data_IF_308581668794
#
_entry.id   IF_308581668794
#
_cell.length_a   1.000
_cell.length_b   1.000
_cell.length_c   1.000
_cell.angle_alpha   90.00
_cell.angle_beta   90.00
_cell.angle_gamma   90.00
#
_symmetry.space_group_name_H-M   'P 1'
#
loop_
_entity.id
_entity.type
_entity.pdbx_description
1 polymer ?
#
# COMPACT_ATOMS: atom_id res chain seq x y z
N UNK A 1 3.05 26.77 -22.03
CA UNK A 1 2.22 26.96 -20.86
C UNK A 1 0.75 26.06 -21.42
N UNK A 2 0.28 25.45 -20.36
CA UNK A 2 -1.21 24.89 -20.85
C UNK A 2 -2.32 25.03 -19.80
N UNK A 3 -3.66 24.59 -19.95
CA UNK A 3 -4.25 24.92 -19.20
C UNK A 3 -4.81 23.40 -19.26
N UNK A 4 -5.26 22.96 -17.97
CA UNK A 4 -5.88 22.15 -17.20
C UNK A 4 -7.30 22.44 -16.49
N UNK A 5 -8.03 21.80 -16.76
CA UNK A 5 -9.40 22.04 -15.87
C UNK A 5 -10.54 20.70 -15.44
N UNK A 6 -10.34 20.03 -14.92
CA UNK A 6 -10.72 18.93 -14.76
C UNK A 6 -10.38 17.63 -15.70
N UNK A 7 -10.75 17.27 -16.36
CA UNK A 7 -10.30 16.01 -17.27
C UNK A 7 -9.97 16.79 -18.42
N UNK A 8 -10.12 18.47 -19.08
CA UNK A 8 -9.74 18.66 -20.23
C UNK A 8 -8.57 19.74 -20.39
N UNK A 9 -7.75 19.59 -20.96
CA UNK A 9 -6.53 20.60 -20.94
C UNK A 9 -6.53 21.07 -22.47
N UNK A 10 -6.11 21.93 -22.81
CA UNK A 10 -5.75 23.08 -23.39
C UNK A 10 -4.17 23.51 -23.64
N UNK A 11 -3.44 23.66 -24.58
CA UNK A 11 -1.99 24.02 -24.70
C UNK A 11 -2.25 25.44 -25.85
N UNK A 12 -1.35 26.00 -24.75
CA UNK A 12 -1.43 28.01 -25.22
C UNK A 12 -2.84 28.83 -25.10
N UNK A 13 -3.20 28.86 -24.18
CA UNK A 13 -4.75 29.18 -23.83
C UNK A 13 -4.79 30.48 -23.93
N UNK A 14 -5.51 30.82 -24.57
CA UNK A 14 -6.00 32.58 -24.42
C UNK A 14 -6.61 32.93 -23.29
N UNK A 15 -6.89 34.29 -22.70
CA UNK A 15 -7.44 34.71 -21.66
C UNK A 15 -8.87 34.71 -21.76
N UNK A 16 -9.00 34.77 -22.79
CA UNK A 16 -10.64 33.67 -22.86
C UNK A 16 -11.17 32.73 -22.33
N UNK A 17 -10.16 31.75 -22.68
CA UNK A 17 -10.21 30.05 -22.06
C UNK A 17 -9.75 30.15 -21.23
N UNK A 18 -8.82 30.78 -19.98
CA UNK A 18 -9.27 31.06 -18.81
C UNK A 18 -10.08 31.36 -18.10
N UNK A 19 -10.63 32.86 -18.64
CA UNK A 19 -11.98 33.04 -17.86
C UNK A 19 -13.24 32.45 -17.84
N UNK A 20 -13.33 31.68 -19.02
CA UNK A 20 -14.59 30.15 -19.36
C UNK A 20 -13.98 29.63 -18.30
N UNK A 21 -12.48 28.62 -17.67
CA UNK A 21 -11.93 27.89 -17.38
C UNK A 21 -12.59 28.16 -15.59
N UNK A 22 -12.04 29.21 -15.47
CA UNK A 22 -12.48 30.05 -13.66
C UNK A 22 -13.70 30.11 -14.02
N UNK A 23 -14.74 30.35 -14.64
CA UNK A 23 -16.34 30.50 -14.40
C UNK A 23 -16.83 29.20 -14.16
N UNK A 24 -15.84 28.19 -15.31
CA UNK A 24 -17.00 26.83 -15.16
C UNK A 24 -16.50 26.40 -14.00
N UNK A 25 -15.30 25.93 -13.46
CA UNK A 25 -15.09 25.81 -12.11
C UNK A 25 -15.96 26.53 -10.99
N UNK A 26 -16.43 27.37 -11.01
CA UNK A 26 -17.07 28.21 -10.40
C UNK A 26 -18.31 27.99 -10.27
N UNK A 27 -18.95 26.99 -11.05
CA UNK A 27 -20.12 26.87 -11.25
C UNK A 27 -20.47 25.30 -10.80
N UNK A 28 -19.20 24.41 -11.30
CA UNK A 28 -19.53 22.77 -11.02
C UNK A 28 -19.41 22.45 -9.74
N UNK A 29 -19.91 20.86 -9.35
CA UNK A 29 -19.98 20.83 -8.36
C UNK A 29 -18.42 19.97 -8.10
N UNK A 30 -17.97 20.22 -7.02
CA UNK A 30 -16.39 19.48 -6.47
C UNK A 30 -15.62 18.98 -7.45
N UNK A 31 -14.32 19.32 -6.83
CA UNK A 31 -13.00 18.85 -7.46
C UNK A 31 -12.56 19.80 -8.82
N UNK A 32 -12.92 20.71 -9.53
CA UNK A 32 -12.73 21.33 -10.83
C UNK A 32 -11.26 22.37 -9.94
N UNK A 33 -10.04 22.15 -10.53
CA UNK A 33 -9.24 22.95 -10.35
C UNK A 33 -8.86 23.37 -11.63
N UNK A 34 -8.58 24.28 -11.53
CA UNK A 34 -7.93 25.61 -12.62
C UNK A 34 -6.60 25.14 -13.16
N UNK A 35 -6.06 24.70 -13.98
CA UNK A 35 -4.64 24.85 -13.45
C UNK A 35 -3.59 25.37 -14.91
N UNK A 36 -2.48 25.95 -14.70
CA UNK A 36 -2.02 26.71 -15.70
C UNK A 36 -0.46 26.43 -15.53
N UNK A 37 0.37 25.22 -16.19
CA UNK A 37 1.80 24.89 -16.52
C UNK A 37 2.45 25.39 -17.55
N UNK A 38 3.64 26.28 -17.25
CA UNK A 38 4.50 26.69 -17.25
C UNK A 38 5.56 25.99 -17.81
N UNK A 39 6.04 24.69 -17.26
CA UNK A 39 6.94 23.66 -17.38
C UNK A 39 6.86 22.52 -16.69
N UNK A 40 7.60 21.71 -16.86
CA UNK A 40 7.65 20.31 -15.61
C UNK A 40 7.63 20.37 -14.40
N UNK A 41 7.82 21.49 -13.81
CA UNK A 41 7.93 21.70 -12.04
C UNK A 41 7.56 23.12 -12.46
N UNK A 42 7.09 23.71 -12.83
CA UNK A 42 6.01 25.48 -12.63
C UNK A 42 4.79 25.28 -13.32
N UNK A 43 3.94 26.06 -12.22
CA UNK A 43 2.33 25.88 -12.58
C UNK A 43 1.78 27.12 -10.92
N UNK A 44 0.82 27.15 -11.89
CA UNK A 44 -0.07 28.11 -10.80
C UNK A 44 -1.84 27.44 -11.23
N UNK A 45 -2.26 26.99 -9.70
CA UNK A 45 -3.90 26.34 -9.92
C UNK A 45 -4.23 27.39 -9.40
N UNK A 46 -5.69 26.98 -9.08
CA UNK A 46 -6.26 27.78 -8.66
C UNK A 46 -7.97 26.92 -8.27
N UNK A 47 -7.73 26.97 -7.27
CA UNK A 47 -9.06 25.67 -6.63
C UNK A 47 -10.15 26.76 -6.13
N UNK A 48 -11.81 26.52 -6.14
CA UNK A 48 -12.98 26.80 -5.86
C UNK A 48 -13.32 26.01 -4.44
N UNK A 49 -13.40 27.35 -3.54
CA UNK A 49 -13.43 26.96 -1.96
C UNK A 49 -15.00 26.83 -1.85
N UNK A 50 -15.75 26.62 -2.66
CA UNK A 50 -17.50 26.47 -2.68
C UNK A 50 -18.26 27.61 -2.31
N UNK A 51 -17.42 28.94 -2.09
CA UNK A 51 -18.33 30.08 -1.67
C UNK A 51 -18.19 31.17 -2.62
N UNK A 52 -17.39 30.58 -4.05
CA UNK A 52 -17.34 31.92 -4.88
C UNK A 52 -15.83 32.39 -5.05
N UNK A 53 -15.17 31.96 -3.93
CA UNK A 53 -13.72 32.53 -3.59
C UNK A 53 -12.88 31.60 -4.27
N UNK A 54 -11.70 31.27 -4.30
CA UNK A 54 -10.63 30.74 -5.02
C UNK A 54 -9.34 30.86 -3.97
N UNK A 55 -9.22 29.96 -3.48
CA UNK A 55 -7.44 29.74 -2.90
C UNK A 55 -6.52 29.67 -4.71
N UNK A 56 -5.62 30.14 -4.48
CA UNK A 56 -4.06 29.97 -5.59
C UNK A 56 -2.94 29.26 -4.93
N UNK A 57 -2.54 28.05 -5.65
CA UNK A 57 -1.36 27.61 -5.67
C UNK A 57 0.12 27.75 -6.18
N UNK A 58 0.89 27.66 -6.18
CA UNK A 58 2.00 27.99 -6.91
C UNK A 58 3.11 27.15 -6.85
N UNK A 59 3.40 26.07 -7.66
CA UNK A 59 4.62 25.80 -7.86
C UNK A 59 5.79 25.96 -8.42
N UNK A 60 7.04 26.04 -7.60
CA UNK A 60 8.16 26.68 -9.16
C UNK A 60 9.59 25.65 -7.97
N UNK A 61 10.76 25.45 -8.89
CA UNK A 61 11.79 25.19 -8.60
C UNK A 61 12.33 25.17 -7.02
N UNK A 62 11.78 26.21 -6.16
CA UNK A 62 12.30 26.73 -5.24
C UNK A 62 11.33 26.69 -3.66
N UNK A 63 10.01 25.85 -4.18
CA UNK A 63 9.16 25.57 -3.32
C UNK A 63 7.60 25.57 -4.07
N UNK A 64 6.74 25.37 -2.62
CA UNK A 64 5.17 25.64 -3.13
C UNK A 64 4.91 26.41 -2.00
N UNK A 65 4.05 27.27 -2.79
CA UNK A 65 3.27 28.34 -2.42
C UNK A 65 1.79 28.72 -2.55
N UNK A 66 1.14 28.85 -1.29
CA UNK A 66 -0.79 29.40 -1.16
C UNK A 66 -0.87 30.69 -1.00
N UNK A 67 -2.35 30.98 -1.16
CA UNK A 67 -2.73 32.43 -0.65
C UNK A 67 -3.07 32.28 0.72
N UNK A 68 -2.53 32.81 1.42
CA UNK A 68 -3.30 33.20 2.78
C UNK A 68 -4.52 32.84 3.38
N UNK A 69 -5.56 33.98 2.45
CA UNK A 69 -7.08 33.73 2.59
C UNK A 69 -7.26 33.59 0.98
N UNK A 70 -8.59 32.46 1.21
CA UNK A 70 -9.32 32.83 -0.64
C UNK A 70 -9.57 34.68 -1.33
N UNK A 71 -8.98 34.12 -2.72
CA UNK A 71 -9.70 35.71 -3.06
C UNK A 71 -10.79 35.55 -4.15
N UNK A 72 -11.02 36.29 -4.82
CA UNK A 72 -12.24 36.90 -5.57
C UNK A 72 -12.10 35.93 -6.82
N UNK A 73 -12.83 35.85 -7.38
CA UNK A 73 -13.11 35.40 -8.88
C UNK A 73 -12.31 35.95 -9.76
N UNK A 74 -12.94 37.76 -9.67
CA UNK A 74 -12.05 38.75 -10.63
C UNK A 74 -10.65 38.89 -10.62
N UNK A 75 -9.99 38.42 -9.46
CA UNK A 75 -9.10 38.55 -8.97
C UNK A 75 -7.83 37.60 -9.47
N UNK A 76 -8.64 35.98 -9.26
CA UNK A 76 -8.13 35.11 -9.78
C UNK A 76 -8.05 35.24 -11.38
N UNK A 77 -8.77 35.32 -12.13
CA UNK A 77 -8.96 36.04 -13.82
C UNK A 77 -7.66 36.68 -13.97
N UNK A 78 -7.38 37.89 -13.40
CA UNK A 78 -6.61 38.98 -13.53
C UNK A 78 -4.88 38.02 -13.19
N UNK A 79 -5.00 37.44 -12.16
CA UNK A 79 -3.87 36.68 -11.87
C UNK A 79 -2.88 35.71 -12.58
N UNK A 80 -4.42 34.58 -13.37
CA UNK A 80 -3.79 33.56 -13.88
C UNK A 80 -3.61 34.18 -15.53
N UNK A 81 -4.64 35.34 -15.89
CA UNK A 81 -3.72 36.36 -17.12
C UNK A 81 -2.60 36.31 -17.25
N UNK A 82 -1.90 37.31 -16.02
CA UNK A 82 -0.69 37.49 -15.93
C UNK A 82 0.16 36.65 -15.34
N UNK A 83 -0.04 35.32 -15.23
CA UNK A 83 0.73 33.85 -15.08
C UNK A 83 1.01 33.43 -16.63
N UNK A 84 -0.36 33.65 -17.62
CA UNK A 84 -0.27 32.96 -18.72
C UNK A 84 0.71 33.76 -19.54
N UNK A 85 0.82 34.72 -19.58
CA UNK A 85 1.27 35.97 -20.42
C UNK A 85 2.79 36.28 -20.03
N UNK A 86 3.25 35.62 -18.40
CA UNK A 86 4.52 35.74 -18.11
C UNK A 86 4.71 37.10 -17.49
N UNK A 87 4.15 38.00 -17.64
CA UNK A 87 3.96 39.13 -16.41
C UNK A 87 4.19 39.23 -15.11
N UNK A 88 5.62 39.22 -14.79
CA UNK A 88 5.72 38.97 -13.10
C UNK A 88 5.12 39.38 -12.01
N UNK A 89 4.12 40.52 -12.39
CA UNK A 89 2.85 41.55 -11.63
C UNK A 89 1.92 40.84 -10.72
N UNK A 90 1.79 39.21 -11.55
CA UNK A 90 0.67 38.79 -10.79
C UNK A 90 1.17 37.93 -9.65
N UNK A 91 2.58 37.90 -9.23
CA UNK A 91 2.75 38.10 -7.66
C UNK A 91 2.44 38.61 -6.64
N UNK A 92 2.43 40.33 -7.33
CA UNK A 92 2.42 41.75 -6.70
C UNK A 92 0.46 41.32 -6.27
N UNK A 93 -0.26 40.60 -6.70
CA UNK A 93 -1.78 40.80 -6.80
C UNK A 93 -2.01 40.03 -5.57
N UNK A 94 -1.86 38.61 -6.12
CA UNK A 94 -2.03 37.54 -4.27
C UNK A 94 -0.45 37.53 -3.34
N UNK A 95 -0.90 37.61 -2.32
CA UNK A 95 -0.16 36.95 -1.20
C UNK A 95 0.28 35.91 -1.17
N UNK A 96 1.15 35.34 -1.88
CA UNK A 96 1.80 33.91 -1.62
C UNK A 96 2.72 33.61 -0.58
N UNK A 97 2.23 32.54 0.40
CA UNK A 97 2.95 32.05 1.67
C UNK A 97 3.28 30.97 1.61
N UNK A 98 4.28 30.96 1.84
CA UNK A 98 5.57 29.77 1.65
C UNK A 98 4.78 28.30 2.15
N UNK A 99 4.19 27.51 1.87
CA UNK A 99 3.45 26.16 2.68
C UNK A 99 4.52 26.19 3.73
N UNK A 100 3.52 26.05 4.80
CA UNK A 100 4.19 25.79 6.04
C UNK A 100 4.62 24.10 5.75
N UNK A 101 5.76 23.85 6.13
CA UNK A 101 6.08 22.29 5.56
C UNK A 101 5.65 21.44 6.69
N UNK A 102 4.18 21.07 6.23
CA UNK A 102 3.29 19.86 6.50
C UNK A 102 3.27 19.27 5.13
N UNK A 103 3.53 18.24 5.14
CA UNK A 103 4.16 17.33 3.97
C UNK A 103 2.88 17.43 2.70
N UNK A 104 2.67 17.99 1.80
CA UNK A 104 1.99 17.73 0.66
C UNK A 104 2.91 17.20 -0.12
N UNK A 105 2.30 15.50 -0.13
CA UNK A 105 2.54 14.92 -1.24
C UNK A 105 4.39 14.51 -1.24
N UNK A 106 4.74 14.17 -0.14
CA UNK A 106 5.99 14.00 -0.19
C UNK A 106 6.03 12.57 -1.23
N UNK A 107 6.97 12.28 -2.34
CA UNK A 107 7.17 11.28 -3.14
C UNK A 107 7.58 9.65 -1.88
N UNK A 108 6.10 9.55 -1.76
CA UNK A 108 6.15 8.54 -0.38
C UNK A 108 7.60 7.52 -1.35
N UNK A 109 8.45 7.60 -0.74
CA UNK A 109 9.40 6.51 -1.34
C UNK A 109 8.93 5.30 -1.46
N UNK A 110 8.77 5.40 -3.01
CA UNK A 110 7.71 4.39 -3.48
C UNK A 110 8.94 2.79 -3.02
N UNK A 111 8.22 1.92 -3.18
CA UNK A 111 8.94 0.31 -3.10
C UNK A 111 9.92 0.56 -4.58
N UNK A 112 9.81 1.50 -5.04
CA UNK A 112 11.58 1.60 -6.29
C UNK A 112 12.59 0.98 -5.18
N UNK A 113 12.45 -0.22 -5.14
CA UNK A 113 14.52 -1.04 -4.87
C UNK A 113 15.22 0.35 -5.47
N UNK A 114 16.01 0.64 -4.48
CA UNK A 114 17.54 1.57 -4.74
C UNK A 114 18.06 0.52 -6.05
N UNK A 115 18.62 1.76 -7.04
CA UNK A 115 19.21 1.72 -8.13
C UNK A 115 19.79 0.13 -7.97
N UNK A 116 20.81 0.16 -7.13
CA UNK A 116 21.87 -0.62 -6.53
C UNK A 116 21.36 -1.94 -6.23
N UNK A 117 20.21 -2.15 -5.73
CA UNK A 117 19.21 -3.38 -5.70
C UNK A 117 18.61 -4.05 -6.54
N UNK A 118 18.24 -3.06 -7.69
CA UNK A 118 17.60 -3.59 -9.29
C UNK A 118 18.97 -4.18 -9.89
N UNK A 119 20.17 -3.84 -9.93
CA UNK A 119 21.26 -3.93 -10.38
C UNK A 119 22.11 -5.70 -9.97
N UNK A 120 22.04 -5.46 -8.40
CA UNK A 120 22.36 -6.75 -7.61
C UNK A 120 21.24 -7.72 -8.18
N UNK A 121 20.08 -7.70 -8.10
CA UNK A 121 19.37 -9.02 -8.74
C UNK A 121 19.19 -8.88 -10.25
N UNK A 122 19.06 -8.08 -11.29
CA UNK A 122 19.59 -8.39 -12.70
C UNK A 122 20.83 -8.75 -12.48
N UNK A 123 21.90 -8.55 -12.08
CA UNK A 123 22.97 -9.89 -11.93
C UNK A 123 23.00 -10.99 -11.32
N UNK A 124 22.33 -10.94 -10.45
CA UNK A 124 22.25 -12.28 -9.72
C UNK A 124 21.10 -13.18 -11.09
N UNK A 125 19.94 -12.67 -11.38
CA UNK A 125 18.96 -13.19 -12.18
C UNK A 125 20.01 -13.34 -13.88
N UNK A 126 21.31 -12.50 -14.40
CA UNK A 126 22.14 -13.55 -15.17
C UNK A 126 23.40 -14.28 -14.68
N UNK A 127 23.37 -13.74 -13.65
CA UNK A 127 25.16 -14.22 -13.78
C UNK A 127 24.79 -15.81 -13.22
N UNK A 128 23.66 -16.16 -12.53
CA UNK A 128 23.99 -17.47 -11.83
C UNK A 128 23.03 -18.46 -12.96
N UNK A 129 22.30 -17.92 -13.75
CA UNK A 129 22.70 -18.74 -15.51
C UNK A 129 23.67 -18.84 -15.74
N UNK A 130 24.27 -18.14 -16.47
CA UNK A 130 26.20 -18.01 -16.82
C UNK A 130 26.86 -19.00 -16.46
N UNK A 131 27.17 -19.22 -14.95
CA UNK A 131 27.98 -20.06 -13.76
C UNK A 131 27.31 -20.95 -14.20
N UNK A 132 25.84 -21.49 -14.67
CA UNK A 132 25.30 -22.90 -15.12
C UNK A 132 25.79 -23.61 -15.71
N UNK A 133 26.01 -22.33 -17.05
CA UNK A 133 27.34 -23.23 -18.71
C UNK A 133 28.50 -22.90 -18.55
N UNK A 134 29.26 -22.43 -17.79
CA UNK A 134 30.49 -22.51 -17.11
C UNK A 134 31.18 -24.06 -17.70
N UNK A 135 32.03 -24.34 -17.84
CA UNK A 135 32.45 -26.23 -18.29
C UNK A 135 32.24 -26.78 -16.66
N UNK A 136 32.21 -27.86 -16.72
CA UNK A 136 32.26 -28.66 -15.40
C UNK A 136 33.53 -28.70 -14.36
N UNK A 137 34.51 -28.34 -15.05
CA UNK A 137 35.77 -28.15 -14.31
C UNK A 137 36.04 -27.08 -13.58
N UNK A 138 35.36 -26.49 -13.73
CA UNK A 138 35.04 -25.13 -12.90
C UNK A 138 33.49 -24.92 -11.57
N UNK A 139 32.99 -25.59 -11.35
CA UNK A 139 31.85 -26.00 -11.03
C UNK A 139 32.48 -27.16 -9.78
N UNK A 140 33.15 -27.97 -9.69
CA UNK A 140 33.57 -29.44 -9.05
C UNK A 140 33.73 -29.21 -7.58
N UNK A 141 34.10 -28.05 -7.14
CA UNK A 141 34.13 -27.69 -5.19
C UNK A 141 32.42 -27.48 -4.44
N UNK A 142 32.12 -26.33 -4.78
CA UNK A 142 31.16 -25.55 -4.37
C UNK A 142 29.76 -25.49 -4.80
N UNK A 143 29.81 -25.62 -6.44
CA UNK A 143 28.35 -25.49 -6.86
C UNK A 143 27.90 -26.56 -7.10
N UNK A 144 28.87 -27.69 -7.88
CA UNK A 144 28.38 -28.88 -8.14
C UNK A 144 26.89 -29.49 -7.76
N UNK A 145 26.37 -29.48 -6.80
CA UNK A 145 25.06 -28.89 -6.08
C UNK A 145 24.16 -28.57 -6.13
N UNK A 146 24.25 -27.42 -6.94
CA UNK A 146 23.86 -26.11 -7.41
C UNK A 146 22.40 -26.44 -8.62
N UNK A 147 21.53 -27.31 -8.16
CA UNK A 147 20.69 -27.61 -9.09
C UNK A 147 19.86 -26.62 -9.93
N UNK A 148 19.45 -26.37 -10.46
CA UNK A 148 18.45 -25.66 -11.31
C UNK A 148 17.69 -24.72 -9.88
N UNK A 149 17.33 -25.38 -9.40
CA UNK A 149 16.32 -24.36 -8.30
C UNK A 149 17.06 -23.36 -7.27
N UNK A 150 18.36 -22.93 -7.90
CA UNK A 150 19.21 -22.15 -7.33
C UNK A 150 19.28 -21.19 -8.03
N UNK A 151 18.61 -21.19 -9.39
CA UNK A 151 18.64 -20.10 -10.50
C UNK A 151 17.60 -19.44 -10.06
N UNK A 152 16.38 -20.02 -9.55
CA UNK A 152 15.13 -18.97 -8.90
C UNK A 152 15.23 -18.86 -7.46
N UNK A 153 15.56 -19.68 -6.86
CA UNK A 153 15.83 -19.20 -5.27
C UNK A 153 17.18 -18.16 -5.12
N UNK A 154 18.21 -18.44 -5.66
CA UNK A 154 19.17 -17.25 -5.42
C UNK A 154 19.30 -15.95 -5.90
N UNK A 155 18.57 -15.37 -6.81
CA UNK A 155 18.43 -13.98 -7.05
C UNK A 155 16.83 -13.52 -5.98
N UNK A 156 16.20 -14.26 -5.31
CA UNK A 156 15.24 -14.17 -4.11
C UNK A 156 15.53 -13.82 -2.64
N UNK A 157 16.89 -15.12 -2.66
CA UNK A 157 17.49 -14.21 -1.24
C UNK A 157 18.18 -13.26 -1.50
N UNK A 158 19.11 -13.08 -2.89
CA UNK A 158 19.81 -11.78 -2.93
C UNK A 158 18.89 -10.16 -2.88
N UNK A 159 17.93 -10.46 -3.42
CA UNK A 159 16.99 -9.46 -3.22
C UNK A 159 16.23 -8.78 -2.02
N UNK A 160 15.83 -10.41 -0.85
CA UNK A 160 15.74 -10.27 0.22
C UNK A 160 17.17 -9.46 1.22
N UNK A 161 18.34 -10.24 1.21
CA UNK A 161 19.59 -10.10 1.58
C UNK A 161 19.05 -7.98 0.71
N UNK A 162 19.48 -7.54 -0.05
CA UNK A 162 19.30 -6.13 -0.12
C UNK A 162 18.52 -5.56 0.57
N UNK A 163 17.02 -5.52 0.27
CA UNK A 163 16.10 -5.24 0.74
C UNK A 163 16.50 -4.85 2.92
N UNK A 164 16.79 -6.42 2.85
CA UNK A 164 17.18 -6.04 4.80
C UNK A 164 18.55 -4.56 4.83
N UNK A 165 19.75 -4.88 4.02
CA UNK A 165 20.59 -4.07 3.66
C UNK A 165 20.19 -2.77 3.49
N UNK A 166 19.20 -2.60 3.09
CA UNK A 166 19.10 -1.25 2.54
C UNK A 166 18.47 -0.85 3.56
N UNK A 167 17.12 -1.28 4.53
CA UNK A 167 16.63 -0.81 5.64
C UNK A 167 17.45 -0.50 6.94
N UNK A 168 18.85 -1.29 7.00
CA UNK A 168 19.85 -1.13 8.02
C UNK A 168 21.04 0.03 8.03
N UNK A 169 21.10 0.07 6.59
CA UNK A 169 21.78 1.46 6.33
C UNK A 169 20.92 2.42 6.65
N UNK A 170 19.50 2.55 6.17
CA UNK A 170 18.26 3.86 6.76
C UNK A 170 18.75 4.07 8.35
N UNK A 171 18.45 2.87 9.09
CA UNK A 171 18.62 2.48 10.46
C UNK A 171 19.64 3.41 10.87
N UNK A 172 21.09 2.88 10.55
CA UNK A 172 22.20 3.60 10.62
C UNK A 172 22.57 4.99 10.48
N UNK A 173 21.91 5.65 9.40
CA UNK A 173 21.73 6.67 9.28
C UNK A 173 21.18 7.97 10.58
N UNK A 174 19.44 7.41 10.38
CA UNK A 174 18.76 7.74 11.35
C UNK A 174 18.94 7.17 12.53
N UNK A 175 20.50 6.45 13.10
CA UNK A 175 20.83 6.30 14.64
C UNK A 175 21.55 7.79 15.10
N UNK A 176 22.11 8.59 14.03
CA UNK A 176 23.07 9.28 14.91
C UNK A 176 22.08 10.90 14.74
N UNK A 177 20.62 10.59 14.16
CA UNK A 177 19.88 12.05 14.43
C UNK A 177 19.03 12.33 15.89
N UNK A 178 19.43 13.68 15.97
CA UNK A 178 19.53 14.70 17.09
C UNK A 178 17.95 14.50 17.69
N UNK A 179 17.95 14.77 18.76
CA UNK A 179 16.47 14.74 19.51
C UNK A 179 16.11 15.75 20.17
N UNK A 180 14.72 16.19 20.15
CA UNK A 180 14.30 17.69 20.24
C UNK A 180 12.82 16.87 21.55
N UNK A 181 12.74 17.85 22.46
CA UNK A 181 11.55 17.69 23.03
C UNK A 181 10.21 18.39 22.11
N UNK A 182 8.93 17.46 22.11
CA UNK A 182 7.83 17.55 20.94
C UNK A 182 6.14 17.23 21.95
N UNK A 183 5.53 17.73 20.96
CA UNK A 183 4.09 17.83 21.64
C UNK A 183 2.86 16.99 20.99
N UNK A 184 2.54 15.76 21.45
CA UNK A 184 1.31 15.68 20.36
C UNK A 184 0.17 16.19 20.48
N UNK A 185 0.13 17.05 19.00
CA UNK A 185 -1.24 17.87 18.55
C UNK A 185 -2.56 16.99 18.35
N UNK A 186 -1.88 15.80 17.18
CA UNK A 186 -3.37 14.96 16.86
C UNK A 186 -2.80 13.69 16.97
N UNK A 187 -3.46 12.67 17.45
CA UNK A 187 -3.78 11.52 17.78
C UNK A 187 -5.59 10.78 17.57
N UNK A 188 -5.69 10.31 16.24
CA UNK A 188 -6.62 9.89 15.88
C UNK A 188 -6.80 8.52 14.70
N UNK A 189 -7.36 7.82 14.72
CA UNK A 189 -7.80 6.56 13.64
C UNK A 189 -8.19 7.63 12.40
N UNK A 190 -7.32 7.29 11.15
CA UNK A 190 -7.59 7.74 9.94
C UNK A 190 -7.80 6.77 8.78
N UNK A 191 -9.08 7.10 8.23
CA UNK A 191 -9.28 5.97 7.34
C UNK A 191 -8.25 6.30 5.97
N UNK A 192 -8.02 5.50 5.46
CA UNK A 192 -7.27 6.12 4.30
C UNK A 192 -7.60 4.95 3.17
N UNK A 193 -8.09 5.61 1.59
CA UNK A 193 -9.07 4.95 0.80
C UNK A 193 -7.19 4.49 -0.38
N UNK A 194 -7.42 3.68 -0.51
CA UNK A 194 -5.75 2.82 -1.88
C UNK A 194 -6.96 2.68 -2.45
N UNK A 195 -6.90 3.40 -3.68
CA UNK A 195 -7.92 2.54 -4.79
C UNK A 195 -6.40 2.52 -5.76
N UNK A 196 -6.44 0.90 -6.72
CA UNK A 196 -5.41 0.42 -7.69
C UNK A 196 -6.24 0.73 -8.88
N UNK A 197 -5.40 0.70 -10.41
CA UNK A 197 -6.13 0.63 -11.30
C UNK A 197 -6.67 -0.80 -11.23
N UNK A 198 -6.31 -1.46 -11.19
CA UNK A 198 -6.83 -3.31 -10.65
C UNK A 198 -7.23 -4.33 -10.10
N UNK A 199 -7.73 -3.52 -8.75
CA UNK A 199 -8.22 -4.03 -8.20
C UNK A 199 -9.37 -2.99 -7.46
N UNK A 200 -10.71 -3.38 -6.32
CA UNK A 200 -11.22 -2.52 -5.84
C UNK A 200 -10.59 -1.58 -4.32
N UNK A 201 -10.75 -0.34 -4.52
CA UNK A 201 -10.61 0.40 -3.56
C UNK A 201 -10.80 -0.04 -2.21
N UNK A 202 -9.39 -0.01 -1.66
CA UNK A 202 -9.60 -0.81 -0.12
C UNK A 202 -9.77 0.37 0.96
N UNK A 203 -10.19 0.27 2.09
CA UNK A 203 -10.00 1.65 2.97
C UNK A 203 -9.27 0.55 4.68
N UNK A 204 -8.32 1.25 4.89
CA UNK A 204 -7.28 0.91 5.80
C UNK A 204 -7.18 1.80 6.85
N UNK A 205 -7.80 1.54 7.52
CA UNK A 205 -7.69 2.10 9.27
C UNK A 205 -5.73 2.81 10.15
N UNK A 206 -5.34 3.37 9.44
CA UNK A 206 -3.52 4.25 9.70
C UNK A 206 -4.08 4.93 11.34
N UNK A 207 -3.10 5.16 12.33
CA UNK A 207 -2.91 6.47 13.07
C UNK A 207 -2.60 7.47 12.55
N UNK A 208 -3.65 8.26 12.67
CA UNK A 208 -3.51 9.84 12.57
C UNK A 208 -2.52 10.41 13.72
N UNK A 209 -1.11 10.53 13.91
CA UNK A 209 -0.74 11.05 14.67
C UNK A 209 0.13 12.53 14.09
N UNK A 210 0.21 13.66 14.78
CA UNK A 210 0.53 14.80 14.51
C UNK A 210 1.21 15.09 15.52
N UNK A 211 2.32 16.06 15.41
CA UNK A 211 3.23 16.41 16.32
C UNK A 211 4.16 17.83 16.24
N UNK A 212 4.18 18.51 17.45
CA UNK A 212 5.35 19.74 17.13
C UNK A 212 6.26 19.95 17.96
N UNK A 213 7.82 20.62 17.74
CA UNK A 213 8.65 20.28 17.97
C UNK A 213 9.29 21.21 17.80
N UNK A 214 10.77 21.88 18.23
CA UNK A 214 11.16 22.96 17.80
C UNK A 214 13.32 22.95 17.83
N UNK A 215 13.16 22.52 16.50
CA UNK A 215 14.67 22.76 16.26
C UNK A 215 15.41 24.17 15.56
N UNK A 216 16.71 23.78 15.92
CA UNK A 216 17.37 25.42 15.66
C UNK A 216 16.67 26.81 16.31
N UNK A 217 15.49 26.36 17.26
CA UNK A 217 14.84 28.18 17.79
C UNK A 217 13.42 27.81 16.46
N UNK A 218 13.25 27.19 15.09
CA UNK A 218 11.79 27.48 14.56
C UNK A 218 11.18 26.10 15.35
N UNK A 219 10.36 26.06 14.49
CA UNK A 219 8.69 25.32 15.18
C UNK A 219 8.76 24.25 13.79
N UNK A 220 8.80 23.70 13.87
CA UNK A 220 8.73 22.27 13.17
C UNK A 220 7.30 21.07 13.62
N UNK A 221 6.45 21.03 12.42
CA UNK A 221 5.46 20.00 12.65
C UNK A 221 5.67 18.08 11.93
N UNK A 222 5.49 16.83 12.34
CA UNK A 222 6.15 15.95 11.99
C UNK A 222 4.42 14.59 11.83
N UNK A 223 4.53 14.03 11.18
CA UNK A 223 3.43 12.67 11.08
C UNK A 223 4.26 11.26 11.21
N UNK A 224 5.09 11.34 11.03
CA UNK A 224 5.72 9.81 10.80
C UNK A 224 5.67 9.38 12.39
N UNK A 225 5.77 8.23 12.48
CA UNK A 225 5.78 7.70 13.87
C UNK A 225 7.66 6.79 13.62
N UNK A 226 7.76 6.23 12.63
CA UNK A 226 9.02 5.27 12.53
C UNK A 226 9.54 5.44 10.93
N UNK A 227 10.45 4.82 11.19
CA UNK A 227 11.40 4.60 9.62
C UNK A 227 10.90 3.83 8.54
N UNK A 228 9.91 2.53 9.54
CA UNK A 228 9.69 1.92 8.39
C UNK A 228 7.93 2.12 7.42
N UNK A 229 7.65 1.89 7.18
CA UNK A 229 5.94 2.33 5.93
C UNK A 229 5.05 1.63 7.34
N UNK A 230 4.08 2.61 6.77
CA UNK A 230 3.32 2.48 7.99
C UNK A 230 2.55 1.32 7.86
N UNK A 231 2.52 0.80 9.28
CA UNK A 231 1.80 -1.12 8.81
C UNK A 231 0.73 -1.44 8.44
N UNK A 232 -0.18 -0.76 7.36
CA UNK A 232 -1.40 -0.89 6.90
C UNK A 232 -2.39 -0.89 8.02
N UNK A 233 -2.53 -0.51 9.27
CA UNK A 233 -3.49 -0.32 10.41
C UNK A 233 -2.85 -1.40 11.56
N UNK A 234 -2.21 -2.33 11.51
CA UNK A 234 -1.68 -3.07 12.62
C UNK A 234 -1.15 -1.93 13.57
N UNK A 235 -1.71 -2.71 14.91
CA UNK A 235 -1.67 -2.04 16.38
C UNK A 235 -1.71 -0.55 16.25
N UNK A 236 -2.98 0.19 15.50
CA UNK A 236 -3.67 0.90 15.40
C UNK A 236 -4.00 1.65 17.43
N UNK A 237 -4.47 0.88 17.47
CA UNK A 237 -4.96 1.47 19.14
C UNK A 237 -3.92 1.45 20.01
N UNK A 238 -2.85 0.80 20.08
CA UNK A 238 -1.50 0.45 20.98
C UNK A 238 -0.79 1.92 20.34
N UNK A 239 -0.79 2.19 19.17
CA UNK A 239 -0.06 3.53 18.89
C UNK A 239 -0.76 4.50 19.41
N UNK A 240 -1.87 4.92 19.29
CA UNK A 240 -2.81 6.05 19.60
C UNK A 240 -2.81 6.16 21.47
N UNK A 241 -2.98 4.82 22.07
CA UNK A 241 -2.90 4.98 23.43
C UNK A 241 -1.44 5.38 23.82
N UNK A 242 -0.38 5.17 22.59
CA UNK A 242 1.05 5.36 23.44
C UNK A 242 1.32 6.39 23.39
N UNK A 243 0.30 7.48 22.49
CA UNK A 243 1.20 9.36 21.82
C UNK A 243 -0.77 9.89 21.83
N UNK A 244 -1.08 9.76 23.15
CA UNK A 244 -1.54 10.90 23.33
C UNK A 244 -2.31 12.14 23.06
N UNK A 245 -3.01 12.82 22.66
CA UNK A 245 -3.23 14.42 22.24
C UNK A 245 -2.57 15.01 23.40
N UNK A 246 -1.57 15.82 23.03
CA UNK A 246 -1.36 17.20 24.40
C UNK A 246 0.29 16.27 24.67
N UNK A 247 0.28 14.56 24.89
CA UNK A 247 1.75 14.34 25.61
C UNK A 247 3.02 14.67 24.81
N UNK A 248 3.99 14.62 26.10
CA UNK A 248 4.94 15.02 25.91
C UNK A 248 6.13 14.06 24.97
N UNK A 249 6.30 14.19 23.81
CA UNK A 249 7.57 13.05 23.16
C UNK A 249 8.93 13.88 22.52
N UNK A 250 10.09 12.47 22.62
CA UNK A 250 10.97 13.02 21.90
C UNK A 250 10.61 12.80 20.38
N UNK A 251 11.12 13.93 19.81
CA UNK A 251 11.06 13.64 18.43
C UNK A 251 12.32 13.77 17.63
N UNK A 252 12.86 12.81 16.92
CA UNK A 252 14.20 12.30 16.19
C UNK A 252 14.08 13.43 14.51
N UNK A 253 15.16 14.26 14.76
CA UNK A 253 15.22 14.99 13.37
C UNK A 253 16.16 14.95 12.65
N UNK A 254 16.42 14.89 11.29
CA UNK A 254 17.75 15.22 10.74
C UNK A 254 18.04 16.41 10.51
N UNK A 255 19.43 17.05 11.16
CA UNK A 255 19.52 18.26 11.14
C UNK A 255 19.92 18.81 9.91
N UNK A 256 20.21 18.17 8.71
CA UNK A 256 20.84 18.67 7.79
C UNK A 256 18.64 19.35 7.00
N UNK A 257 17.61 18.50 7.40
CA UNK A 257 16.20 18.73 7.06
C UNK A 257 15.31 18.24 8.25
N UNK A 258 14.94 19.09 9.32
CA UNK A 258 14.33 18.95 10.14
C UNK A 258 13.11 18.54 10.42
N UNK A 259 12.45 19.20 8.86
CA UNK A 259 11.17 18.00 8.51
C UNK A 259 11.19 16.94 8.58
N UNK A 260 12.33 16.49 8.30
CA UNK A 260 12.28 14.98 8.20
C UNK A 260 12.97 14.12 9.54
N UNK A 261 11.71 14.19 10.26
CA UNK A 261 11.18 13.81 11.72
C UNK A 261 10.30 12.32 11.84
N UNK A 262 10.63 11.80 12.97
CA UNK A 262 10.34 10.46 13.31
C UNK A 262 9.94 10.59 15.31
N UNK A 263 8.75 9.88 15.85
CA UNK A 263 8.89 9.64 16.89
C UNK A 263 9.45 8.12 17.35
N UNK A 264 9.60 7.28 16.45
CA UNK A 264 10.50 6.18 16.68
C UNK A 264 11.99 6.07 15.83
N UNK A 265 12.81 6.16 16.15
CA UNK A 265 13.87 6.32 15.43
C UNK A 265 14.74 4.26 15.61
N UNK A 266 14.08 3.52 16.36
CA UNK A 266 14.62 2.17 16.39
C UNK A 266 13.38 1.15 15.17
N UNK A 267 13.92 0.31 14.89
CA UNK A 267 13.03 -0.89 14.29
C UNK A 267 11.98 -1.79 15.16
N UNK A 268 10.60 -1.77 14.43
CA UNK A 268 9.68 -2.09 15.69
C UNK A 268 10.31 -3.39 16.37
N UNK A 269 10.32 -3.96 17.61
CA UNK A 269 11.16 -4.79 18.17
C UNK A 269 10.74 -6.07 17.68
N UNK A 270 11.20 -6.43 17.21
CA UNK A 270 11.34 -7.70 16.28
C UNK A 270 11.02 -8.09 15.09
N UNK A 271 11.06 -7.07 14.26
CA UNK A 271 11.35 -7.01 12.52
C UNK A 271 12.80 -7.51 12.50
N UNK A 272 13.47 -7.07 13.05
CA UNK A 272 15.16 -7.94 12.79
C UNK A 272 14.85 -8.88 12.89
N UNK A 273 14.21 -9.89 14.09
CA UNK A 273 14.16 -11.33 14.65
C UNK A 273 13.24 -11.67 13.33
N UNK A 274 12.20 -11.61 13.16
CA UNK A 274 11.38 -12.11 12.07
C UNK A 274 11.98 -11.67 10.70
N UNK A 275 12.72 -11.24 9.94
CA UNK A 275 13.32 -10.98 8.77
C UNK A 275 14.35 -12.14 9.21
N UNK A 276 15.40 -12.31 10.32
CA UNK A 276 16.00 -12.76 10.40
C UNK A 276 15.68 -14.49 10.17
N UNK A 277 14.19 -14.72 11.04
CA UNK A 277 13.78 -15.89 11.13
C UNK A 277 13.52 -16.24 9.80
N UNK A 278 12.60 -15.71 9.02
CA UNK A 278 12.29 -15.75 7.77
C UNK A 278 13.60 -15.99 6.55
N UNK A 279 14.94 -15.50 6.93
CA UNK A 279 15.68 -15.89 5.90
C UNK A 279 16.76 -17.02 6.03
N UNK A 280 16.57 -17.63 7.59
CA UNK A 280 16.23 -18.50 8.26
C UNK A 280 15.88 -19.83 8.14
N UNK A 281 14.36 -20.04 7.63
CA UNK A 281 13.31 -20.69 7.42
C UNK A 281 13.78 -21.06 6.17
N UNK A 282 13.75 -20.02 5.17
CA UNK A 282 13.76 -20.05 3.49
C UNK A 282 15.15 -21.30 3.14
N UNK A 283 16.57 -20.75 4.77
CA UNK A 283 17.56 -21.38 4.20
C UNK A 283 17.70 -22.50 4.38
N UNK A 284 16.43 -23.17 5.64
CA UNK A 284 16.39 -24.50 5.79
C UNK A 284 15.84 -25.12 5.01
N UNK A 285 14.47 -24.94 4.33
CA UNK A 285 13.85 -24.91 2.91
C UNK A 285 14.64 -25.06 1.51
N UNK A 286 15.46 -24.15 1.22
CA UNK A 286 16.59 -24.26 0.68
C UNK A 286 17.59 -25.84 0.83
N UNK A 287 18.34 -25.33 1.65
CA UNK A 287 19.25 -26.39 1.99
C UNK A 287 18.46 -28.20 2.54
N UNK A 288 17.01 -28.29 2.80
CA UNK A 288 16.24 -29.51 3.04
C UNK A 288 16.09 -29.87 1.56
N UNK A 289 15.60 -28.96 0.48
CA UNK A 289 15.27 -29.25 -0.75
C UNK A 289 17.07 -29.50 -1.56
N UNK A 290 18.09 -28.54 -1.07
CA UNK A 290 19.22 -28.76 -1.89
C UNK A 290 19.53 -30.61 -1.27
N UNK A 291 19.69 -30.98 0.07
CA UNK A 291 20.19 -32.00 0.08
C UNK A 291 19.60 -33.22 0.03
N UNK A 292 18.35 -33.60 -0.01
CA UNK A 292 17.09 -34.31 -0.27
C UNK A 292 16.46 -34.01 -1.43
N UNK A 293 16.18 -33.06 -2.14
CA UNK A 293 15.77 -33.14 -3.15
C UNK A 293 15.91 -34.44 -4.62
N UNK A 294 17.52 -34.48 -4.89
CA UNK A 294 18.04 -35.71 -5.82
C UNK A 294 17.93 -36.82 -5.17
N UNK A 295 18.12 -37.18 -3.86
CA UNK A 295 17.79 -38.47 -3.46
C UNK A 295 16.25 -39.21 -3.15
N UNK A 296 15.55 -37.90 -3.06
CA UNK A 296 14.28 -38.32 -2.91
C UNK A 296 13.33 -38.79 -4.30
N UNK A 297 14.31 -37.49 -5.37
CA UNK A 297 13.84 -37.78 -6.58
C UNK A 297 13.94 -39.18 -7.13
N UNK A 298 15.51 -38.86 -7.57
CA UNK A 298 15.93 -40.47 -7.82
C UNK A 298 15.59 -41.58 -7.09
N UNK A 299 14.83 -42.15 -5.50
CA UNK A 299 14.65 -43.16 -4.72
C UNK A 299 13.16 -42.89 -5.76
N UNK A 300 12.39 -41.82 -5.94
CA UNK A 300 10.67 -42.02 -6.03
C UNK A 300 11.16 -42.67 -7.67
N UNK A 301 12.03 -42.18 -8.41
CA UNK A 301 12.37 -42.53 -10.04
C UNK A 301 12.63 -44.22 -10.36
N UNK A 302 13.31 -44.47 -9.29
CA UNK A 302 13.67 -45.64 -9.19
C UNK A 302 12.49 -46.54 -8.79
N UNK A 303 11.48 -46.25 -7.91
CA UNK A 303 9.95 -46.92 -7.59
C UNK A 303 9.27 -46.96 -8.74
N UNK A 304 8.78 -45.59 -9.38
CA UNK A 304 7.70 -45.55 -9.81
C UNK A 304 8.04 -44.89 -11.49
N UNK A 305 9.01 -44.87 -11.77
CA UNK A 305 9.14 -44.04 -13.11
C UNK A 305 9.60 -42.51 -12.97
N UNK A 306 10.13 -42.18 -14.25
CA UNK A 306 10.59 -40.47 -14.23
C UNK A 306 8.95 -39.68 -14.33
N UNK A 307 8.05 -39.95 -14.73
CA UNK A 307 7.21 -39.64 -15.13
C UNK A 307 5.71 -39.51 -14.29
N UNK A 308 5.76 -40.16 -13.18
CA UNK A 308 4.88 -40.82 -12.81
C UNK A 308 5.51 -39.94 -11.04
N UNK A 309 6.79 -39.74 -10.87
CA UNK A 309 7.48 -39.27 -9.35
C UNK A 309 7.37 -37.90 -9.48
N UNK A 310 6.94 -37.18 -10.80
CA UNK A 310 7.01 -35.74 -10.88
C UNK A 310 5.56 -34.88 -10.68
N UNK A 311 4.62 -36.19 -11.01
CA UNK A 311 3.14 -35.87 -10.59
C UNK A 311 2.61 -36.62 -9.20
N UNK A 312 3.85 -37.00 -8.27
CA UNK A 312 3.76 -37.58 -7.11
C UNK A 312 3.88 -36.73 -6.28
N UNK A 313 4.61 -36.21 -6.30
CA UNK A 313 5.28 -34.43 -5.93
C UNK A 313 4.65 -33.50 -6.02
N UNK A 314 3.99 -32.61 -7.26
CA UNK A 314 3.58 -31.98 -7.53
C UNK A 314 2.21 -31.87 -6.98
N UNK A 315 1.55 -33.04 -7.11
CA UNK A 315 0.02 -33.20 -6.82
C UNK A 315 -0.07 -33.38 -5.12
N UNK A 316 1.42 -34.60 -4.20
CA UNK A 316 1.29 -34.41 -3.02
C UNK A 316 1.80 -33.19 -2.31
N UNK A 317 2.46 -32.29 -2.87
CA UNK A 317 2.98 -30.76 -2.41
C UNK A 317 1.67 -29.95 -2.57
N UNK A 318 0.83 -29.61 -3.55
CA UNK A 318 -0.21 -29.13 -4.05
C UNK A 318 -1.00 -29.23 -2.92
N UNK A 319 -1.81 -29.93 -2.69
CA UNK A 319 -2.11 -30.93 -1.62
C UNK A 319 -2.04 -30.89 -0.41
N UNK A 320 -0.67 -30.97 0.48
CA UNK A 320 -0.35 -30.13 1.61
C UNK A 320 -0.22 -28.97 1.81
N UNK A 321 -0.19 -28.07 0.54
CA UNK A 321 -0.39 -26.53 0.47
C UNK A 321 -2.25 -26.25 0.67
N UNK A 322 -2.92 -26.58 0.14
CA UNK A 322 -4.09 -26.03 0.49
C UNK A 322 -4.39 -27.23 1.51
N UNK A 323 -4.15 -28.23 2.09
CA UNK A 323 -4.35 -28.27 3.87
C UNK A 323 -3.54 -27.41 4.83
N UNK A 324 -2.58 -26.56 4.28
CA UNK A 324 -2.16 -25.88 5.54
C UNK A 324 -3.33 -24.56 4.65
N UNK A 325 -3.31 -24.19 4.11
CA UNK A 325 -4.57 -23.06 3.68
C UNK A 325 -5.87 -23.46 4.42
N UNK A 326 -6.14 -24.28 4.29
CA UNK A 326 -7.19 -24.90 4.86
C UNK A 326 -7.17 -24.90 6.42
N UNK A 327 -6.15 -25.22 7.20
CA UNK A 327 -6.10 -25.01 8.44
C UNK A 327 -5.81 -23.14 9.29
N UNK A 328 -5.00 -22.68 7.92
CA UNK A 328 -4.92 -21.54 8.26
C UNK A 328 -6.70 -20.80 8.18
N UNK A 329 -7.13 -20.96 6.85
CA UNK A 329 -8.71 -20.42 6.86
C UNK A 329 -9.41 -20.62 8.07
N UNK A 330 -9.11 -21.81 8.63
CA UNK A 330 -10.15 -22.33 9.81
C UNK A 330 -10.43 -22.08 11.03
N UNK A 331 -8.59 -21.67 11.25
CA UNK A 331 -7.76 -20.68 12.29
C UNK A 331 -8.58 -18.97 12.29
N UNK A 332 -8.14 -18.76 11.18
CA UNK A 332 -9.36 -17.23 11.13
C UNK A 332 -10.68 -17.05 11.17
N UNK A 333 -11.32 -18.38 10.77
CA UNK A 333 -13.01 -18.54 10.61
C UNK A 333 -13.32 -18.35 11.85
N UNK A 334 -12.80 -19.25 13.15
CA UNK A 334 -13.45 -19.53 14.17
C UNK A 334 -12.64 -18.13 14.88
N UNK A 335 -11.95 -17.63 14.93
CA UNK A 335 -11.56 -16.51 15.44
C UNK A 335 -12.80 -15.15 15.14
N UNK A 336 -13.04 -15.18 13.65
CA UNK A 336 -13.61 -14.35 13.11
C UNK A 336 -15.82 -14.59 13.88
N UNK A 337 -15.83 -15.73 13.95
CA UNK A 337 -16.93 -16.12 14.31
C UNK A 337 -17.35 -16.03 16.18
N UNK A 338 -16.52 -15.58 16.33
CA UNK A 338 -16.04 -15.24 18.03
C UNK A 338 -16.11 -13.96 18.44
N UNK A 339 -16.06 -12.82 17.31
CA UNK A 339 -15.67 -11.70 17.32
C UNK A 339 -16.92 -10.93 17.44
N UNK A 340 -16.90 -9.66 18.80
CA UNK A 340 -18.05 -9.01 19.63
C UNK A 340 -18.68 -8.27 17.89
N UNK A 341 -19.66 -7.87 18.79
CA UNK A 341 -20.33 -7.10 17.65
C UNK A 341 -20.73 -5.61 18.30
N UNK A 342 -20.57 -4.60 17.56
CA UNK A 342 -21.39 -3.45 17.60
C UNK A 342 -22.33 -2.49 16.83
N UNK A 343 -23.19 -1.50 16.99
CA UNK A 343 -23.92 -0.87 16.10
C UNK A 343 -22.91 0.22 15.13
N UNK A 344 -22.77 0.24 14.11
CA UNK A 344 -22.68 1.16 13.03
C UNK A 344 -23.33 1.39 11.78
N UNK A 345 -22.90 2.36 11.00
CA UNK A 345 -23.93 2.82 10.34
C UNK A 345 -23.42 2.79 8.62
N UNK A 346 -23.62 2.39 7.34
CA UNK A 346 -23.48 2.42 5.83
C UNK A 346 -22.84 4.17 5.35
N UNK A 347 -22.13 4.53 5.10
CA UNK A 347 -21.60 5.75 5.28
C UNK A 347 -21.07 6.08 3.45
N UNK A 348 -21.23 4.82 3.11
CA UNK A 348 -21.21 4.92 1.18
C UNK A 348 -21.43 3.44 0.80
N UNK A 349 -22.59 3.39 -0.31
CA UNK A 349 -23.05 2.59 -1.25
C UNK A 349 -23.21 2.49 -2.55
N UNK A 350 -22.76 1.70 -2.98
CA UNK A 350 -22.50 1.64 -4.75
C UNK A 350 -21.79 0.32 -5.19
N UNK A 351 -20.80 0.92 -6.46
CA UNK A 351 -20.52 -0.11 -7.52
C UNK A 351 -19.30 0.55 -7.56
N UNK A 352 -17.60 -0.13 -7.94
CA UNK A 352 -17.28 0.54 -8.29
C UNK A 352 -16.38 -0.65 -9.55
N UNK A 353 -15.63 -0.30 -10.66
CA UNK A 353 -14.90 -1.18 -11.56
C UNK A 353 -14.15 -0.79 -11.41
N UNK A 354 -13.22 -2.15 -11.90
CA UNK A 354 -11.43 -2.40 -12.03
C UNK A 354 -11.12 -2.61 -13.23
N UNK A 355 -10.38 -2.45 -13.51
CA UNK A 355 -9.82 -3.61 -15.01
C UNK A 355 -8.83 -4.80 -14.77
N UNK A 356 -8.93 -5.77 -14.46
CA UNK A 356 -8.08 -6.91 -14.43
C UNK A 356 -7.58 -7.27 -15.99
N UNK A 357 -5.96 -7.05 -15.58
CA UNK A 357 -5.38 -7.93 -16.81
C UNK A 357 -5.10 -9.38 -16.64
N UNK A 358 -6.05 -10.22 -17.96
CA UNK A 358 -5.83 -11.79 -18.06
C UNK A 358 -5.63 -11.56 -19.29
N UNK A 359 -4.00 -12.60 -19.47
CA UNK A 359 -3.75 -12.93 -21.05
C UNK A 359 -3.26 -11.38 -21.23
N UNK A 360 -3.62 -11.18 -22.36
CA UNK A 360 -3.15 -9.71 -23.28
C UNK A 360 -4.64 -9.23 -23.51
N UNK A 361 -5.74 -9.44 -22.73
CA UNK A 361 -7.14 -8.62 -22.60
C UNK A 361 -7.37 -8.19 -21.29
N UNK A 362 -7.91 -7.26 -21.02
CA UNK A 362 -8.31 -6.62 -20.26
C UNK A 362 -9.83 -6.48 -20.12
N UNK A 363 -10.13 -7.04 -19.00
CA UNK A 363 -11.47 -7.43 -18.27
C UNK A 363 -11.94 -6.21 -17.58
N UNK A 364 -13.11 -5.61 -17.78
CA UNK A 364 -13.59 -4.72 -16.43
C UNK A 364 -14.77 -5.89 -15.79
N UNK A 365 -14.24 -5.46 -14.56
CA UNK A 365 -14.85 -6.10 -13.49
C UNK A 365 -15.28 -5.25 -12.28
N UNK A 366 -16.88 -5.81 -11.83
CA UNK A 366 -17.71 -5.10 -10.75
C UNK A 366 -17.37 -5.47 -9.55
N UNK A 367 -16.82 -4.21 -8.15
CA UNK A 367 -17.32 -4.76 -6.99
C UNK A 367 -18.47 -4.25 -6.34
N UNK A 368 -18.89 -4.63 -5.77
CA UNK A 368 -19.98 -3.79 -4.12
C UNK A 368 -19.02 -2.96 -3.48
N UNK A 369 -19.59 -1.63 -3.23
CA UNK A 369 -18.85 -0.86 -2.42
C UNK A 369 -19.58 -0.81 -1.33
N UNK A 370 -19.61 -0.95 -0.32
CA UNK A 370 -20.31 -0.98 1.32
C UNK A 370 -19.39 -0.36 2.24
N UNK A 371 -19.25 0.74 2.36
CA UNK A 371 -18.24 1.63 3.53
C UNK A 371 -19.38 1.92 4.46
N UNK A 372 -18.89 1.10 6.11
CA UNK A 372 -19.68 1.36 6.79
C UNK A 372 -18.40 2.22 8.33
N UNK A 373 -18.59 3.04 8.92
CA UNK A 373 -18.38 3.42 10.32
C UNK A 373 -19.01 2.84 11.27
N UNK A 374 -18.35 2.81 12.53
CA UNK A 374 -18.21 1.90 13.64
C UNK A 374 -17.39 2.47 14.84
N UNK A 375 -17.92 2.67 15.81
CA UNK A 375 -17.38 3.42 17.11
C UNK A 375 -16.64 2.09 17.85
N UNK A 376 -15.62 2.11 18.22
CA UNK A 376 -14.51 0.98 19.23
C UNK A 376 -14.08 2.14 20.21
N UNK A 377 -13.99 1.86 21.81
CA UNK A 377 -13.32 2.52 22.90
C UNK A 377 -13.44 3.78 22.58
N UNK A 378 -14.44 4.76 21.56
CA UNK A 378 -14.81 6.10 21.47
C UNK A 378 -13.79 6.44 20.10
N UNK A 379 -13.41 5.44 19.55
CA UNK A 379 -12.61 6.20 18.22
C UNK A 379 -13.61 5.21 16.97
N UNK A 380 -13.63 6.20 15.88
CA UNK A 380 -14.17 5.88 14.81
C UNK A 380 -13.27 5.03 13.76
N UNK A 381 -13.84 4.12 13.58
CA UNK A 381 -13.26 2.96 12.25
C UNK A 381 -14.22 3.07 11.34
N UNK A 382 -13.44 2.60 10.55
CA UNK A 382 -14.49 1.92 8.77
C UNK A 382 -14.07 1.13 7.96
N UNK A 383 -14.78 0.55 7.80
CA UNK A 383 -14.16 -0.88 7.03
C UNK A 383 -15.71 -1.01 5.41
N UNK A 384 -15.01 -1.57 4.51
CA UNK A 384 -16.00 -1.82 3.13
C UNK A 384 -15.92 -3.67 3.10
N UNK A 385 -15.40 -4.12 3.90
CA UNK A 385 -15.97 -5.84 4.45
C UNK A 385 -17.17 -6.41 4.69
N UNK A 386 -17.67 -7.00 3.94
CA UNK A 386 -18.85 -7.82 4.26
C UNK A 386 -18.67 -8.21 4.86
N UNK A 387 -18.16 -9.62 3.97
CA UNK A 387 -18.37 -11.12 5.05
C UNK A 387 -16.71 -11.80 4.64
N UNK A 388 -16.42 -12.31 5.64
CA UNK A 388 -14.99 -12.98 6.01
C UNK A 388 -14.95 -14.68 5.47
N UNK A 389 -13.72 -14.91 4.77
CA UNK A 389 -12.64 -14.11 4.47
C UNK A 389 -12.68 -12.88 3.40
N UNK A 390 -11.49 -12.47 2.87
CA UNK A 390 -11.46 -11.58 2.13
C UNK A 390 -11.72 -11.84 0.55
N UNK A 391 -12.61 -12.51 0.33
CA UNK A 391 -12.45 -12.87 -1.18
C UNK A 391 -13.17 -11.88 -2.04
N UNK A 392 -12.40 -11.71 -2.94
CA UNK A 392 -12.73 -10.43 -4.07
C UNK A 392 -12.69 -11.60 -5.04
N UNK A 393 -14.52 -11.58 -5.51
CA UNK A 393 -15.03 -12.37 -6.47
C UNK A 393 -15.46 -11.11 -8.08
N UNK A 394 -15.04 -11.07 -9.49
CA UNK A 394 -15.38 -10.19 -9.69
C UNK A 394 -16.68 -10.46 -10.16
N UNK A 395 -17.66 -9.51 -9.58
CA UNK A 395 -18.99 -9.70 -10.48
C UNK A 395 -19.71 -8.68 -11.63
N UNK A 396 -20.47 -9.06 -12.01
CA UNK A 396 -21.45 -8.41 -13.12
C UNK A 396 -21.67 -7.41 -12.44
N UNK A 397 -22.00 -6.08 -13.21
CA UNK A 397 -22.36 -4.81 -12.67
C UNK A 397 -23.83 -5.33 -11.60
N UNK A 398 -24.67 -5.96 -12.17
CA UNK A 398 -26.02 -5.85 -11.73
C UNK A 398 -25.87 -6.79 -10.52
N UNK A 399 -24.85 -7.67 -10.35
CA UNK A 399 -24.27 -8.52 -9.31
C UNK A 399 -23.89 -7.75 -8.17
N UNK A 400 -23.11 -7.11 -8.83
CA UNK A 400 -22.65 -5.90 -7.26
C UNK A 400 -23.08 -4.70 -7.01
N UNK A 401 -24.53 -4.51 -7.62
CA UNK A 401 -25.41 -3.51 -7.19
C UNK A 401 -26.65 -4.16 -6.34
N UNK A 402 -26.47 -5.52 -6.58
CA UNK A 402 -27.98 -6.25 -6.19
C UNK A 402 -27.18 -6.04 -4.42
N UNK A 403 -25.95 -6.07 -4.46
CA UNK A 403 -25.54 -6.69 -3.40
C UNK A 403 -25.55 -5.23 -2.39
N UNK A 404 -24.79 -4.12 -2.89
CA UNK A 404 -24.84 -2.66 -2.11
C UNK A 404 -26.16 -2.59 -2.16
N UNK A 405 -27.03 -2.57 -2.64
CA UNK A 405 -28.43 -2.29 -2.59
C UNK A 405 -29.02 -2.79 -1.01
N UNK A 406 -28.19 -4.18 -0.46
CA UNK A 406 -28.48 -4.20 0.85
C UNK A 406 -28.38 -3.62 1.79
N UNK A 407 -27.43 -2.62 1.70
CA UNK A 407 -26.76 -2.19 2.65
C UNK A 407 -26.49 -0.73 2.10
N UNK A 408 -28.34 0.21 1.98
CA UNK A 408 -28.07 1.79 1.41
C UNK A 408 -27.66 2.69 2.71
N UNK A 409 -27.26 3.53 1.92
CA UNK A 409 -26.52 4.61 3.08
C UNK A 409 -27.35 5.18 4.15
N UNK A 410 -26.29 5.35 5.08
CA UNK A 410 -27.44 5.51 6.61
C UNK A 410 -27.99 4.43 6.88
N UNK A 411 -28.27 3.27 6.66
CA UNK A 411 -28.45 2.27 6.99
C UNK A 411 -27.92 2.01 8.20
N UNK A 412 -28.50 1.61 9.32
CA UNK A 412 -27.46 1.04 10.66
C UNK A 412 -27.70 -0.71 10.32
N UNK A 413 -26.37 -1.02 10.78
CA UNK A 413 -25.41 -2.21 10.43
C UNK A 413 -24.96 -2.69 11.59
N UNK A 414 -25.21 -4.25 12.19
CA UNK A 414 -23.85 -4.98 13.04
C UNK A 414 -23.14 -5.16 12.39
N UNK A 415 -21.91 -4.57 13.09
CA UNK A 415 -20.78 -4.80 12.48
C UNK A 415 -19.98 -5.89 13.53
N UNK A 416 -19.02 -7.07 13.08
CA UNK A 416 -18.29 -7.09 13.61
C UNK A 416 -16.95 -7.35 13.85
N UNK A 417 -15.96 -7.00 14.93
CA UNK A 417 -14.86 -6.38 14.70
C UNK A 417 -13.86 -7.22 15.49
N UNK A 418 -12.61 -6.95 14.64
CA UNK A 418 -11.33 -8.08 15.73
C UNK A 418 -11.14 -7.12 16.74
N UNK A 419 -11.47 -7.92 18.19
CA UNK A 419 -10.83 -6.85 19.14
C UNK A 419 -9.66 -6.97 19.66
N UNK A 420 -8.34 -7.70 18.84
CA UNK A 420 -7.55 -7.49 18.97
C UNK A 420 -7.00 -6.37 17.49
N UNK A 421 -7.71 -6.32 16.98
CA UNK A 421 -7.57 -5.15 15.61
C UNK A 421 -9.03 -4.45 15.11
N UNK A 422 -9.25 -3.49 15.91
CA UNK A 422 -10.42 -3.05 15.75
C UNK A 422 -10.96 -2.35 14.46
N UNK A 423 -9.69 -2.27 13.65
CA UNK A 423 -9.68 -2.06 12.01
C UNK A 423 -10.09 -2.87 11.13
N UNK A 424 -10.07 -3.79 11.48
CA UNK A 424 -10.93 -5.12 10.93
C UNK A 424 -11.84 -5.58 11.24
N UNK A 425 -13.23 -5.51 10.30
CA UNK A 425 -14.50 -5.42 10.86
C UNK A 425 -15.14 -6.21 9.59
N UNK A 426 -16.05 -6.98 10.27
CA UNK A 426 -17.42 -7.51 8.69
C UNK A 426 -18.59 -7.33 9.59
N UNK A 427 -19.86 -7.30 8.05
CA UNK A 427 -20.72 -7.03 8.64
C UNK A 427 -21.56 -8.68 9.05
N UNK A 428 -21.24 -9.71 7.45
CA UNK A 428 -21.67 -11.08 7.84
C UNK A 428 -20.33 -11.64 8.08
N UNK A 429 -20.64 -13.04 9.30
CA UNK A 429 -19.66 -13.88 9.91
C UNK A 429 -19.64 -14.77 9.03
N UNK A 430 -18.39 -15.30 9.12
CA UNK A 430 -17.67 -16.42 7.81
C UNK A 430 -18.44 -17.30 7.54
N UNK A 431 -18.79 -17.48 6.06
CA UNK A 431 -19.00 -18.75 5.61
C UNK A 431 -18.09 -19.51 5.37
N UNK A 432 -18.47 -20.42 6.08
CA UNK A 432 -17.63 -21.85 6.54
C UNK A 432 -17.23 -22.33 5.10
N UNK A 433 -17.02 -21.66 4.15
CA UNK A 433 -16.55 -22.63 2.42
C UNK A 433 -15.50 -22.83 2.69
N UNK A 434 -14.60 -22.86 3.46
CA UNK A 434 -12.82 -23.51 3.55
C UNK A 434 -13.16 -24.87 3.07
N UNK A 435 -14.29 -25.60 3.64
CA UNK A 435 -14.08 -26.79 3.42
C UNK A 435 -14.10 -27.31 1.63
N UNK A 436 -14.41 -26.85 0.72
CA UNK A 436 -13.51 -26.71 -0.67
C UNK A 436 -12.00 -27.21 -0.62
N UNK A 437 -11.51 -26.43 -0.04
CA UNK A 437 -9.86 -26.23 0.16
C UNK A 437 -9.26 -27.76 0.89
N UNK A 438 -10.35 -28.11 1.65
CA UNK A 438 -9.61 -29.68 2.29
C UNK A 438 -10.24 -30.94 1.02
N UNK A 439 -11.40 -30.74 0.36
CA UNK A 439 -11.50 -31.36 -0.74
C UNK A 439 -10.74 -31.36 -1.88
N UNK A 440 -10.15 -30.23 -2.30
CA UNK A 440 -8.89 -29.95 -3.72
C UNK A 440 -7.63 -30.83 -2.72
N UNK A 441 -7.39 -30.64 -1.53
CA UNK A 441 -6.05 -31.14 -0.85
C UNK A 441 -6.47 -33.19 -1.27
N UNK A 442 -7.61 -33.41 -0.88
CA UNK A 442 -8.09 -35.00 -0.60
C UNK A 442 -7.87 -34.82 -1.60
N UNK A 443 -8.02 -34.27 -3.20
CA UNK A 443 -7.44 -34.79 -5.00
C UNK A 443 -6.46 -34.45 -5.00
N UNK A 444 -5.77 -33.51 -4.43
CA UNK A 444 -4.11 -33.66 -4.38
C UNK A 444 -3.50 -35.23 -3.90
N UNK A 445 -3.66 -34.93 -2.74
CA UNK A 445 -3.43 -36.49 -2.40
C UNK A 445 -3.96 -37.50 -3.00
N UNK A 446 -5.21 -37.78 -3.17
CA UNK A 446 -5.32 -39.16 -3.76
C UNK A 446 -5.22 -38.98 -5.62
N UNK A 447 -4.60 -37.89 -6.39
CA UNK A 447 -3.26 -38.30 -7.61
C UNK A 447 -2.62 -38.19 -7.30
N UNK A 448 -1.81 -38.13 -6.13
CA UNK A 448 -0.53 -38.80 -5.97
C UNK A 448 -0.62 -39.91 -5.15
N UNK A 449 -1.29 -40.43 -4.64
CA UNK A 449 -1.50 -42.11 -3.78
C UNK A 449 -1.67 -42.52 -5.23
N UNK A 450 -2.47 -42.52 -6.93
CA UNK A 450 -2.54 -43.04 -7.47
C UNK A 450 -1.52 -43.05 -8.58
N UNK A 451 -0.73 -42.18 -8.92
CA UNK A 451 0.71 -41.84 -9.42
C UNK A 451 1.74 -42.43 -8.65
N UNK A 452 1.50 -43.30 -7.38
CA UNK A 452 2.48 -44.12 -6.81
C UNK A 452 2.25 -45.13 -7.11
N UNK A 453 1.07 -46.01 -7.79
CA UNK A 453 0.99 -47.33 -7.96
C UNK A 453 0.48 -48.29 -6.89
N UNK A 454 0.22 -47.35 -6.42
CA UNK A 454 -0.76 -48.61 -4.49
C UNK A 454 -1.92 -48.49 -4.84
N UNK A 455 -2.39 -47.88 -5.93
CA UNK A 455 -4.10 -48.16 -5.48
C UNK A 455 -4.23 -48.27 -7.20
N UNK A 456 -3.63 -49.01 -7.87
CA UNK A 456 -3.97 -49.16 -9.59
C UNK A 456 -3.01 -50.81 -10.29
#
# INVERSE_FOLDING_TARGET
MKLTIGDKTKDNPTTADIEQAVEAARRGQDDDIVELEAGEDEYLEALHEGDGRFSLGHGDKTGRFHTEEPIETARVKSVLGKYASGDPAWRRECRLLPDAKSPGGRKRIGSEPPVWAIVLVAVAFFALPILSILPDSWTEGWLSGIGPAWIVAGPIVVLLVAIVAHKLLQVRRAAAWPQAPGRITKSEVAARHKSHGDRPSEVVNEPAIEYEFTANGLKYTGTRIGIGEDSGGANTEAMLARYPVGGTVMVYYDPADPGNCVLERELPKGVSKGCLGLLAGLAVVAYGVWRFGGPVLTTLEGRMGEDRSHIFLIAGGAGLFLLLLFFGARKSAKQGNAWPSVSGRVVQSGTESYQERIDRRTVTRYAPVVEYAYLVNGREYRSRQIRLPKVQIGRSQAGAAKIAARYPEGKEVEVHYDPANPGEAALERSSGAAWFLLVLALIGFGVAVYASGVVG
#
